data_IF_338259179906
#
_entry.id   IF_338259179906
#
_cell.length_a   1.000
_cell.length_b   1.000
_cell.length_c   1.000
_cell.angle_alpha   90.00
_cell.angle_beta   90.00
_cell.angle_gamma   90.00
#
_symmetry.space_group_name_H-M   'P 1'
#
loop_
_entity.id
_entity.type
_entity.pdbx_description
1 polymer ?
#
# COMPACT_ATOMS: atom_id res chain seq x y z
N UNK A 1 -6.37 -6.12 -6.42
CA UNK A 1 -5.16 -5.51 -6.35
C UNK A 1 -5.30 -3.79 -6.87
N UNK A 2 -6.17 -3.70 -7.82
CA UNK A 2 -6.86 -2.36 -8.60
C UNK A 2 -7.38 -1.53 -7.37
N UNK A 3 -8.27 -1.48 -6.16
CA UNK A 3 -8.86 -0.99 -5.49
C UNK A 3 -7.37 -0.91 -4.55
N UNK A 4 -6.19 -1.22 -4.08
CA UNK A 4 -5.21 -1.25 -2.91
C UNK A 4 -3.88 -0.35 -3.79
N UNK A 5 -4.16 -0.42 -4.81
CA UNK A 5 -3.34 0.38 -5.88
C UNK A 5 -3.76 1.85 -6.23
N UNK A 6 -5.25 1.94 -6.01
CA UNK A 6 -6.23 3.23 -6.11
C UNK A 6 -5.54 3.71 -4.85
N UNK A 7 -5.72 3.12 -3.40
CA UNK A 7 -5.65 3.90 -2.91
C UNK A 7 -4.39 4.32 -1.84
N UNK A 8 -3.43 3.45 -2.11
CA UNK A 8 -1.97 4.14 -2.27
C UNK A 8 -1.85 4.90 -3.02
N UNK A 9 -2.49 5.20 -4.41
CA UNK A 9 -2.38 6.78 -5.45
C UNK A 9 -3.00 7.74 -5.12
N UNK A 10 -3.98 7.38 -3.78
CA UNK A 10 -5.24 8.48 -3.54
C UNK A 10 -6.40 8.96 -4.81
N UNK A 11 -6.45 7.79 -5.55
CA UNK A 11 -7.86 7.55 -6.09
C UNK A 11 -8.87 7.55 -5.95
N UNK A 12 -9.89 9.08 -5.96
CA UNK A 12 -11.14 9.46 -5.37
C UNK A 12 -12.22 8.06 -5.24
N UNK A 13 -11.82 7.34 -6.23
CA UNK A 13 -13.04 5.90 -5.77
C UNK A 13 -12.31 5.43 -4.39
N UNK A 14 -10.95 5.28 -4.29
CA UNK A 14 -10.41 4.04 -3.43
C UNK A 14 -9.98 4.86 -2.41
N UNK A 15 -9.61 6.13 -2.04
CA UNK A 15 -9.00 6.52 -0.57
C UNK A 15 -9.73 6.58 0.53
N UNK A 16 -10.64 6.38 0.54
CA UNK A 16 -11.79 6.29 1.61
C UNK A 16 -11.98 4.77 1.40
N UNK A 17 -10.95 3.88 1.29
CA UNK A 17 -10.67 2.57 1.78
C UNK A 17 -10.44 1.98 2.81
N UNK A 18 -10.48 1.13 3.46
CA UNK A 18 -10.03 1.11 4.68
C UNK A 18 -9.10 -0.78 4.43
N UNK A 19 -7.70 -0.87 4.61
CA UNK A 19 -7.32 -2.29 4.71
C UNK A 19 -6.91 -2.30 6.39
N UNK A 20 -6.71 -3.32 6.49
CA UNK A 20 -6.52 -4.16 7.90
C UNK A 20 -4.78 -4.27 7.71
N UNK A 21 -3.89 -3.61 8.19
CA UNK A 21 -2.44 -3.65 8.08
C UNK A 21 -1.94 -4.07 9.13
N UNK A 22 -2.76 -4.51 10.27
CA UNK A 22 -1.92 -5.12 11.58
C UNK A 22 -1.55 -6.21 11.95
N UNK A 23 -1.20 -7.03 10.38
CA UNK A 23 -0.91 -8.39 10.25
C UNK A 23 0.36 -8.35 9.82
N UNK A 24 1.32 -9.30 10.42
CA UNK A 24 3.19 -9.24 9.76
C UNK A 24 2.82 -9.75 8.31
N UNK A 25 2.11 -10.33 8.29
CA UNK A 25 2.14 -11.31 6.88
C UNK A 25 0.99 -11.25 5.88
N UNK A 26 1.23 -10.60 4.44
CA UNK A 26 0.44 -10.51 3.23
C UNK A 26 0.77 -11.24 2.03
N UNK A 27 -0.51 -12.15 1.38
CA UNK A 27 -0.23 -13.25 0.62
C UNK A 27 -0.84 -12.42 -0.42
N UNK A 28 0.00 -12.35 -1.64
CA UNK A 28 -0.45 -11.88 -2.66
C UNK A 28 -0.52 -12.99 -3.72
N UNK A 29 -1.49 -12.47 -4.60
CA UNK A 29 -1.75 -13.72 -5.49
C UNK A 29 -1.39 -13.22 -7.00
N UNK A 30 -0.64 -13.62 -8.09
CA UNK A 30 -0.01 -13.07 -9.04
C UNK A 30 1.14 -13.13 -9.35
N UNK A 31 1.70 -13.15 -10.66
CA UNK A 31 3.37 -12.86 -10.95
C UNK A 31 3.36 -12.10 -12.04
N UNK A 32 2.77 -10.59 -12.07
CA UNK A 32 2.93 -9.94 -12.85
C UNK A 32 3.39 -8.25 -12.12
N UNK A 33 3.83 -7.08 -12.84
CA UNK A 33 4.30 -5.87 -12.44
C UNK A 33 3.47 -5.26 -11.10
N UNK A 34 2.24 -5.51 -11.30
CA UNK A 34 1.03 -4.78 -9.89
C UNK A 34 1.28 -5.69 -8.95
N UNK A 35 1.56 -7.24 -9.07
CA UNK A 35 1.51 -8.08 -7.89
C UNK A 35 3.09 -7.39 -7.05
N UNK A 36 4.42 -7.42 -8.01
CA UNK A 36 5.71 -6.53 -7.82
C UNK A 36 5.41 -5.37 -7.15
N UNK A 37 4.20 -4.60 -7.52
CA UNK A 37 4.06 -3.09 -6.72
C UNK A 37 3.48 -3.18 -5.51
N UNK A 38 2.51 -4.05 -5.40
CA UNK A 38 2.03 -3.99 -4.24
C UNK A 38 3.03 -4.96 -3.19
N UNK A 39 3.57 -5.93 -3.28
CA UNK A 39 5.12 -6.56 -2.74
C UNK A 39 5.93 -5.30 -2.10
N UNK A 40 6.19 -4.22 -2.88
CA UNK A 40 7.24 -3.25 -2.72
C UNK A 40 6.76 -2.11 -1.93
N UNK A 41 5.50 -1.73 -2.30
CA UNK A 41 4.39 -0.92 -1.14
C UNK A 41 4.70 -1.62 0.27
N UNK A 42 4.35 -2.79 0.54
CA UNK A 42 4.13 -3.90 1.75
C UNK A 42 5.84 -3.91 2.35
N UNK A 43 6.54 -3.92 1.64
CA UNK A 43 7.98 -4.45 1.94
C UNK A 43 8.93 -3.28 2.18
N UNK A 44 8.81 -2.02 1.68
CA UNK A 44 9.32 -1.18 2.38
C UNK A 44 9.36 -0.30 3.43
N UNK A 45 10.70 0.07 4.33
CA UNK A 45 10.14 0.81 5.08
C UNK A 45 9.32 2.22 5.21
N UNK A 46 8.70 2.72 6.34
CA UNK A 46 7.85 4.03 5.68
C UNK A 46 8.94 4.82 5.45
N UNK A 47 10.32 5.41 5.82
CA UNK A 47 11.00 6.22 5.54
C UNK A 47 11.40 6.19 4.02
N UNK A 48 11.93 4.97 3.16
CA UNK A 48 12.05 4.79 2.07
C UNK A 48 10.51 5.03 1.08
N UNK A 49 9.33 5.19 1.90
CA UNK A 49 8.15 5.70 1.14
C UNK A 49 7.69 7.05 1.13
N UNK A 50 8.12 7.51 2.33
CA UNK A 50 8.23 9.41 2.26
C UNK A 50 8.66 9.73 1.22
N UNK A 51 9.28 9.68 0.71
CA UNK A 51 10.16 10.15 -0.22
C UNK A 51 9.54 10.11 -1.64
N UNK A 52 7.91 9.27 -1.98
CA UNK A 52 7.34 8.86 -2.90
C UNK A 52 6.55 9.51 -3.40
N UNK A 53 5.59 9.67 -4.35
CA UNK A 53 3.93 10.16 -4.27
C UNK A 53 3.01 9.53 -3.91
N UNK A 54 3.41 8.54 -2.85
CA UNK A 54 2.36 7.73 -2.26
C UNK A 54 1.10 9.04 -1.59
N UNK A 55 0.78 8.14 -1.57
CA UNK A 55 -0.67 9.12 -0.90
C UNK A 55 -0.63 9.32 0.46
N UNK A 56 -0.57 10.60 1.24
CA UNK A 56 -0.19 10.54 3.06
C UNK A 56 -1.25 9.95 3.48
N UNK A 57 -2.63 9.51 3.77
CA UNK A 57 -3.44 9.17 4.43
C UNK A 57 -2.74 7.58 4.05
N UNK A 58 -2.61 6.56 3.26
CA UNK A 58 -1.82 5.44 2.90
C UNK A 58 -0.21 5.45 3.42
N UNK A 59 0.15 6.19 3.22
CA UNK A 59 1.64 6.51 4.10
C UNK A 59 1.49 5.83 5.77
N UNK A 60 0.34 6.70 6.30
CA UNK A 60 0.21 7.35 7.87
C UNK A 60 -0.41 5.53 8.18
N UNK A 61 -1.29 5.28 7.46
CA UNK A 61 -1.68 3.58 7.38
C UNK A 61 -0.92 2.55 7.73
N UNK A 62 0.14 2.75 6.72
CA UNK A 62 1.49 2.00 6.62
C UNK A 62 2.29 1.98 7.96
N UNK A 63 3.10 3.40 8.34
CA UNK A 63 3.35 3.85 9.26
C UNK A 63 3.03 3.23 10.64
N UNK A 64 1.06 2.84 10.50
CA UNK A 64 1.14 2.40 11.80
C UNK A 64 0.51 1.13 12.05
N UNK A 65 1.05 0.42 10.66
CA UNK A 65 1.59 -1.39 10.38
C UNK A 65 2.27 -1.79 11.08
N UNK A 66 2.58 -2.96 12.05
CA UNK A 66 3.53 -3.92 13.01
C UNK A 66 4.12 -4.56 11.94
#
# INVERSE_FOLDING_TARGET
ATEFVGWYNGHPDYRDREFDLSHETAVIIGQGNVAADVSRILGKSVDELKHTDIAQHALDRLAASS
#
